data_IF_100462937650
#
_entry.id   IF_100462937650
#
_cell.length_a   1.000
_cell.length_b   1.000
_cell.length_c   1.000
_cell.angle_alpha   90.00
_cell.angle_beta   90.00
_cell.angle_gamma   90.00
#
_symmetry.space_group_name_H-M   'P 1'
#
loop_
_entity.id
_entity.type
_entity.pdbx_description
1 polymer ?
#
# COMPACT_ATOMS: atom_id res chain seq x y z
N UNK A 1 8.57 -22.74 -18.14
CA UNK A 1 8.52 -23.77 -17.01
C UNK A 1 8.03 -23.24 -15.97
N UNK A 2 6.51 -23.77 -16.04
CA UNK A 2 5.92 -23.63 -14.70
C UNK A 2 5.97 -24.34 -13.80
N UNK A 3 7.43 -23.58 -12.56
CA UNK A 3 6.80 -24.53 -11.19
C UNK A 3 6.26 -24.24 -10.55
N UNK A 4 5.16 -25.10 -10.03
CA UNK A 4 4.22 -25.84 -9.56
C UNK A 4 4.57 -25.14 -7.89
N UNK A 5 3.99 -23.61 -7.64
CA UNK A 5 4.82 -23.36 -6.26
C UNK A 5 3.74 -24.71 -5.13
N UNK A 6 4.14 -25.63 -4.61
CA UNK A 6 3.63 -26.07 -3.97
C UNK A 6 4.59 -25.86 -2.67
N UNK A 7 3.57 -24.59 -2.07
CA UNK A 7 3.49 -24.17 0.14
C UNK A 7 2.98 -23.12 -0.26
N UNK A 8 3.05 -22.33 0.72
CA UNK A 8 2.62 -20.66 1.17
C UNK A 8 3.44 -20.18 0.39
N UNK A 9 3.44 -19.08 0.15
CA UNK A 9 4.00 -18.13 -0.62
C UNK A 9 4.62 -17.71 0.69
N UNK A 10 6.01 -17.08 0.47
CA UNK A 10 6.25 -15.86 1.56
C UNK A 10 6.05 -14.33 1.23
N UNK A 11 5.87 -13.13 1.92
CA UNK A 11 5.82 -12.08 2.31
C UNK A 11 6.51 -11.36 0.58
N UNK A 12 7.87 -11.86 0.56
CA UNK A 12 8.37 -11.54 -0.39
C UNK A 12 7.75 -11.84 -2.23
N UNK A 13 7.41 -13.23 -2.19
CA UNK A 13 7.09 -13.64 -3.13
C UNK A 13 5.70 -13.22 -3.77
N UNK A 14 4.83 -12.70 -2.44
CA UNK A 14 3.51 -11.82 -2.84
C UNK A 14 3.63 -10.76 -2.75
N UNK A 15 4.45 -10.01 -2.58
CA UNK A 15 4.59 -8.41 -2.72
C UNK A 15 5.06 -8.55 -4.66
N UNK A 16 5.88 -9.63 -4.96
CA UNK A 16 6.55 -9.53 -6.37
C UNK A 16 5.18 -9.63 -7.44
N UNK A 17 4.51 -10.48 -7.23
CA UNK A 17 3.14 -11.12 -7.74
C UNK A 17 2.34 -9.63 -8.20
N UNK A 18 2.19 -9.22 -6.82
CA UNK A 18 1.06 -7.79 -6.78
C UNK A 18 1.40 -6.88 -7.66
N UNK A 19 3.26 -6.75 -7.16
CA UNK A 19 3.74 -5.26 -8.34
C UNK A 19 3.45 -5.94 -9.72
N UNK A 20 3.65 -7.43 -10.40
CA UNK A 20 3.62 -7.55 -11.60
C UNK A 20 2.03 -7.67 -11.93
N UNK A 21 1.50 -7.42 -11.33
CA UNK A 21 -0.23 -7.37 -11.58
C UNK A 21 -0.92 -5.52 -11.62
N UNK A 22 -0.03 -4.75 -11.31
CA UNK A 22 -0.41 -3.23 -11.11
C UNK A 22 0.23 -3.18 -12.60
N UNK A 23 -0.76 -1.97 -13.16
CA UNK A 23 -0.63 -1.65 -14.71
C UNK A 23 0.33 -0.14 -14.66
N UNK A 24 0.84 -0.04 -15.65
CA UNK A 24 1.84 1.37 -16.02
C UNK A 24 0.49 2.67 -15.76
N UNK A 25 0.94 3.69 -14.97
CA UNK A 25 0.20 4.78 -15.10
C UNK A 25 -0.89 4.73 -13.47
N UNK A 26 -0.54 3.38 -13.59
CA UNK A 26 -1.79 3.64 -11.69
C UNK A 26 -1.33 4.26 -11.18
N UNK A 27 -2.63 4.83 -10.44
CA UNK A 27 -2.27 5.28 -8.68
C UNK A 27 -2.52 4.47 -7.74
N UNK A 28 -1.48 3.94 -6.95
CA UNK A 28 -1.56 3.07 -6.30
C UNK A 28 -1.32 3.48 -4.92
N UNK A 29 -2.13 3.20 -3.45
CA UNK A 29 -2.20 3.29 -2.13
C UNK A 29 -1.24 1.61 -1.75
N UNK A 30 -0.42 1.81 -0.74
CA UNK A 30 0.21 0.85 -0.27
C UNK A 30 0.25 0.83 1.13
N UNK A 31 -1.07 0.00 1.75
CA UNK A 31 -1.27 -0.14 3.31
C UNK A 31 0.12 -0.60 4.12
N UNK A 32 -0.09 -0.16 5.09
CA UNK A 32 1.02 -0.22 6.26
C UNK A 32 1.55 -2.15 6.40
N UNK A 33 2.63 -2.04 6.94
CA UNK A 33 3.67 -3.45 6.79
C UNK A 33 3.91 -4.25 5.25
N UNK A 34 3.41 -5.49 5.44
CA UNK A 34 3.80 -5.84 4.07
C UNK A 34 3.62 -5.42 2.86
N UNK A 35 1.97 -4.96 2.28
CA UNK A 35 1.81 -4.24 1.11
C UNK A 35 3.32 -3.04 0.61
N UNK A 36 3.54 -2.48 1.76
CA UNK A 36 5.07 -1.17 1.42
C UNK A 36 5.87 -1.92 0.44
N UNK A 37 6.04 -3.45 0.78
CA UNK A 37 6.95 -4.22 -0.05
C UNK A 37 6.85 -4.52 -1.19
N UNK A 38 5.57 -4.16 -1.98
CA UNK A 38 5.01 -3.87 -3.45
C UNK A 38 5.58 -3.23 -4.25
N UNK A 39 6.25 -1.64 -3.61
CA UNK A 39 7.21 -0.59 -4.03
C UNK A 39 8.88 -1.30 -4.82
N UNK A 40 9.00 -2.28 -3.97
CA UNK A 40 10.30 -2.54 -4.30
C UNK A 40 10.68 -3.80 -5.81
N UNK A 41 9.18 -4.20 -6.17
CA UNK A 41 9.57 -5.25 -7.18
C UNK A 41 8.57 -4.50 -8.36
N UNK A 42 8.29 -3.40 -8.01
CA UNK A 42 7.43 -2.93 -9.68
C UNK A 42 8.79 -2.92 -10.69
N UNK A 43 8.29 -3.67 -12.10
CA UNK A 43 9.13 -4.07 -12.91
C UNK A 43 9.68 -2.50 -13.85
N UNK A 44 10.84 -2.70 -13.74
CA UNK A 44 11.79 -1.74 -14.85
C UNK A 44 10.82 -1.30 -15.73
N UNK A 45 10.50 0.13 -15.84
CA UNK A 45 10.08 0.54 -17.39
C UNK A 45 8.43 1.10 -16.60
N UNK A 46 8.04 0.63 -15.66
CA UNK A 46 6.66 0.93 -15.28
C UNK A 46 6.73 2.70 -14.65
N UNK A 47 5.92 3.08 -14.74
CA UNK A 47 5.38 4.39 -13.98
C UNK A 47 4.34 4.45 -13.11
N UNK A 48 4.68 3.98 -12.24
CA UNK A 48 3.75 4.05 -10.88
C UNK A 48 3.56 5.04 -10.12
N UNK A 49 2.38 5.92 -9.67
CA UNK A 49 2.17 6.49 -8.61
C UNK A 49 1.64 6.18 -7.27
N UNK A 50 2.51 6.56 -6.35
CA UNK A 50 2.47 5.92 -5.08
C UNK A 50 2.10 6.71 -4.29
N UNK A 51 0.42 6.71 -4.19
CA UNK A 51 -0.35 7.70 -2.80
C UNK A 51 0.09 6.73 -1.53
N UNK A 52 0.08 7.77 -0.42
CA UNK A 52 0.23 7.54 0.90
C UNK A 52 -0.76 8.45 1.93
N UNK A 53 -1.66 7.83 2.34
CA UNK A 53 -2.71 8.64 3.37
C UNK A 53 -2.60 9.36 4.22
N UNK A 54 -1.19 9.42 4.78
CA UNK A 54 -0.57 10.90 5.15
C UNK A 54 -0.75 11.61 4.52
N UNK A 55 -0.93 12.11 3.09
CA UNK A 55 -0.80 13.27 2.35
C UNK A 55 0.26 13.26 1.32
N UNK A 56 1.09 12.25 0.67
CA UNK A 56 2.29 11.97 -0.39
C UNK A 56 1.16 11.43 -1.77
N UNK A 57 2.02 12.44 -2.50
CA UNK A 57 1.52 11.51 -3.87
C UNK A 57 2.99 11.33 -4.58
N UNK A 58 3.20 10.53 -5.18
CA UNK A 58 4.47 10.46 -5.94
C UNK A 58 5.64 9.80 -5.33
N UNK A 59 5.49 9.31 -4.05
CA UNK A 59 6.41 8.48 -3.07
C UNK A 59 7.36 7.92 -3.73
N UNK A 60 8.39 7.93 -3.65
CA UNK A 60 9.41 7.39 -4.15
C UNK A 60 10.28 5.72 -3.03
N UNK A 61 11.18 4.96 -3.64
CA UNK A 61 11.66 3.93 -2.61
C UNK A 61 12.44 4.69 -1.49
N UNK A 62 12.65 3.52 -0.89
CA UNK A 62 13.15 4.03 0.68
C UNK A 62 14.51 4.67 0.29
N UNK A 63 14.78 5.76 1.05
CA UNK A 63 16.16 6.32 1.14
C UNK A 63 17.72 5.80 1.27
N UNK A 64 18.86 5.72 1.20
CA UNK A 64 19.61 5.22 1.29
C UNK A 64 19.97 5.73 3.00
N UNK A 65 20.57 5.28 3.39
CA UNK A 65 21.53 5.14 4.81
C UNK A 65 21.64 6.25 5.46
N UNK A 66 22.45 7.29 4.86
CA UNK A 66 22.94 8.88 4.11
C UNK A 66 22.22 9.93 3.84
N UNK A 67 21.04 9.47 3.47
CA UNK A 67 19.94 10.48 2.38
C UNK A 67 19.17 10.51 3.30
N UNK A 68 17.95 9.85 4.83
CA UNK A 68 17.32 9.58 4.88
C UNK A 68 16.81 11.30 6.06
N UNK A 69 15.51 11.65 5.59
CA UNK A 69 14.59 12.72 6.18
C UNK A 69 13.68 11.89 6.78
N UNK A 70 13.88 11.96 8.18
CA UNK A 70 12.91 11.63 9.02
C UNK A 70 11.59 12.78 9.12
N UNK A 71 11.24 13.52 8.28
CA UNK A 71 10.12 14.34 8.27
C UNK A 71 9.57 14.34 6.85
N UNK A 72 10.32 13.18 6.03
CA UNK A 72 9.41 12.70 4.67
C UNK A 72 9.22 11.25 5.02
N UNK A 73 8.09 11.04 5.58
CA UNK A 73 7.75 9.51 6.38
C UNK A 73 6.41 9.37 5.12
N UNK A 74 6.34 8.01 5.54
CA UNK A 74 4.63 7.19 4.74
C UNK A 74 3.82 6.98 6.07
N UNK A 75 2.94 6.57 5.52
CA UNK A 75 1.63 6.46 6.81
C UNK A 75 1.82 5.57 7.64
N UNK A 76 2.82 4.32 7.55
CA UNK A 76 3.51 3.51 8.22
C UNK A 76 4.70 4.12 9.03
N UNK A 77 4.98 5.37 9.08
CA UNK A 77 6.02 6.06 9.49
C UNK A 77 7.77 5.59 9.37
N UNK A 78 7.48 5.49 8.17
CA UNK A 78 8.82 4.65 7.59
C UNK A 78 9.35 6.13 6.63
N UNK A 79 10.87 6.31 6.52
CA UNK A 79 11.44 7.17 5.96
C UNK A 79 10.92 6.64 4.03
N UNK A 80 10.86 7.88 3.75
CA UNK A 80 10.62 7.42 1.70
C UNK A 80 11.48 8.70 0.87
N UNK A 81 11.92 8.29 -0.29
CA UNK A 81 11.79 10.07 -1.44
C UNK A 81 10.29 10.10 -1.69
N UNK A 82 11.05 11.20 -2.28
CA UNK A 82 9.64 11.78 -3.69
C UNK A 82 10.71 12.00 -4.33
N UNK A 83 9.45 11.44 -5.76
CA UNK A 83 9.75 11.15 -7.25
C UNK A 83 9.60 12.75 -7.70
N UNK A 84 9.94 13.02 -8.92
CA UNK A 84 9.88 14.47 -9.21
C UNK A 84 8.55 14.59 -10.20
N UNK A 85 7.75 15.34 -9.42
CA UNK A 85 6.53 15.60 -9.78
C UNK A 85 5.87 15.43 -8.90
N UNK A 86 6.10 15.06 -7.66
CA UNK A 86 5.32 14.40 -6.35
C UNK A 86 4.85 16.00 -5.51
N UNK A 87 3.66 15.31 -4.72
CA UNK A 87 2.99 16.32 -3.94
C UNK A 87 2.86 16.28 -2.94
N UNK A 88 2.49 17.14 -1.72
CA UNK A 88 2.37 17.18 -0.86
C UNK A 88 0.94 17.62 -0.05
N UNK A 89 0.00 17.60 0.43
CA UNK A 89 -1.84 17.41 0.81
C UNK A 89 -1.68 17.73 2.13
N UNK A 90 -3.30 18.10 2.42
CA UNK A 90 -4.25 17.82 3.74
C UNK A 90 -4.05 16.19 4.28
N UNK A 91 -4.31 15.35 5.04
CA UNK A 91 -4.68 14.24 5.28
C UNK A 91 -6.32 14.16 4.91
N UNK A 92 -6.62 15.18 4.95
CA UNK A 92 -7.85 15.44 4.63
C UNK A 92 -8.47 14.82 3.08
N UNK A 93 -7.53 15.68 2.06
CA UNK A 93 -7.53 15.30 0.75
C UNK A 93 -7.18 14.74 0.23
N UNK A 94 -6.38 13.50 1.14
CA UNK A 94 -5.84 12.46 0.98
C UNK A 94 -7.17 10.71 0.86
N UNK A 95 -7.72 11.48 1.61
CA UNK A 95 -9.06 10.40 2.08
C UNK A 95 -10.42 10.93 0.66
N UNK A 96 -10.48 12.44 0.57
CA UNK A 96 -10.85 12.97 -0.24
C UNK A 96 -10.82 12.18 -2.14
N UNK A 97 -9.43 11.71 -1.86
CA UNK A 97 -9.56 11.21 -3.10
C UNK A 97 -9.48 9.93 -3.31
N UNK A 98 -9.44 9.14 -2.05
CA UNK A 98 -9.74 7.49 -1.99
C UNK A 98 -11.08 7.58 -2.21
N UNK A 99 -12.03 8.44 -1.55
CA UNK A 99 -13.60 7.98 -1.51
C UNK A 99 -13.95 8.78 -2.88
N UNK A 100 -13.16 9.63 -3.57
CA UNK A 100 -13.58 10.43 -4.88
C UNK A 100 -13.15 8.76 -6.23
N UNK A 101 -12.59 7.73 -5.95
CA UNK A 101 -12.55 7.20 -6.91
C UNK A 101 -10.62 7.37 -7.91
N UNK A 102 -10.29 8.10 -7.15
CA UNK A 102 -8.83 8.89 -7.49
C UNK A 102 -7.94 8.00 -7.64
N UNK A 103 -7.90 6.57 -6.82
CA UNK A 103 -7.24 5.71 -6.46
C UNK A 103 -7.45 4.43 -7.12
N UNK A 104 -6.70 3.75 -8.22
CA UNK A 104 -7.37 3.03 -8.84
C UNK A 104 -6.44 1.19 -8.10
N UNK A 105 -5.85 1.41 -7.34
CA UNK A 105 -5.56 0.43 -6.31
C UNK A 105 -5.16 0.60 -5.05
N UNK A 106 -5.94 -0.37 -4.39
CA UNK A 106 -5.33 -0.64 -2.69
C UNK A 106 -4.49 -1.52 -2.30
N UNK A 107 -3.80 -2.08 -1.98
CA UNK A 107 -3.19 -3.05 -1.42
C UNK A 107 -3.17 -3.42 0.48
N UNK A 108 -4.09 -4.03 0.36
CA UNK A 108 -4.43 -4.03 2.29
C UNK A 108 -3.99 -5.04 3.23
N UNK A 109 -3.33 -5.52 3.73
CA UNK A 109 -3.37 -6.42 4.86
C UNK A 109 -5.12 -6.96 5.33
N UNK A 110 -5.70 -8.02 5.20
CA UNK A 110 -6.50 -7.90 5.98
C UNK A 110 -6.36 -9.44 7.17
N UNK A 111 -7.52 -9.63 8.55
CA UNK A 111 -7.49 -10.15 9.42
C UNK A 111 -7.89 -11.89 8.54
N UNK A 112 -9.20 -11.24 8.07
CA UNK A 112 -9.91 -12.50 7.30
C UNK A 112 -10.48 -11.92 5.71
N UNK A 113 -10.30 -13.02 5.31
CA UNK A 113 -11.23 -13.00 3.57
C UNK A 113 -11.99 -14.12 3.26
N UNK A 114 -13.10 -13.82 3.11
CA UNK A 114 -14.02 -15.04 2.69
C UNK A 114 -13.73 -15.27 1.14
N UNK A 115 -14.08 -16.41 1.01
CA UNK A 115 -14.17 -16.75 -0.35
C UNK A 115 -14.71 -16.30 -1.43
N UNK A 116 -15.56 -14.93 -1.36
CA UNK A 116 -16.13 -14.03 -1.89
C UNK A 116 -15.71 -12.79 -2.00
N UNK A 117 -14.11 -12.70 -1.31
CA UNK A 117 -13.42 -11.50 -1.78
C UNK A 117 -14.26 -10.66 -0.33
N UNK A 118 -14.50 -10.64 0.32
CA UNK A 118 -15.04 -9.82 1.19
C UNK A 118 -13.97 -10.04 2.55
N UNK A 119 -13.81 -8.44 2.98
CA UNK A 119 -12.65 -8.49 3.91
C UNK A 119 -12.92 -8.20 5.46
N UNK A 120 -12.33 -8.85 6.41
CA UNK A 120 -12.69 -8.30 7.61
C UNK A 120 -11.50 -7.70 8.23
N UNK A 121 -11.35 -6.74 9.03
CA UNK A 121 -9.91 -5.71 9.40
C UNK A 121 -10.98 -5.37 10.82
N UNK A 122 -11.68 -5.97 11.60
CA UNK A 122 -12.24 -5.54 12.86
C UNK A 122 -11.71 -5.77 14.04
N UNK A 123 -11.17 -6.95 14.35
CA UNK A 123 -11.02 -7.80 15.62
C UNK A 123 -9.97 -8.91 15.16
N UNK A 124 -9.33 -9.10 16.10
CA UNK A 124 -8.31 -10.45 15.82
C UNK A 124 -8.93 -11.36 16.91
N UNK A 125 -10.03 -11.35 17.36
CA UNK A 125 -11.21 -12.05 17.99
C UNK A 125 -10.51 -12.41 19.62
N UNK A 126 -9.28 -11.33 19.98
CA UNK A 126 -8.96 -11.74 21.52
C UNK A 126 -9.68 -10.97 22.58
N UNK A 127 -9.96 -11.87 23.67
CA UNK A 127 -10.65 -11.09 24.89
C UNK A 127 -10.58 -9.58 24.94
N UNK A 128 -8.72 -9.19 24.74
CA UNK A 128 -7.60 -8.09 24.68
C UNK A 128 -8.20 -7.15 23.56
N UNK A 129 -8.61 -7.74 22.44
CA UNK A 129 -8.34 -7.03 21.28
C UNK A 129 -9.05 -5.91 21.32
N UNK A 130 -8.78 -4.85 20.97
CA UNK A 130 -9.17 -3.44 20.72
C UNK A 130 -10.25 -3.29 19.11
N UNK A 131 -11.22 -3.56 18.96
CA UNK A 131 -11.75 -3.32 17.24
C UNK A 131 -11.21 -1.90 16.91
N UNK A 132 -10.65 -1.85 15.60
CA UNK A 132 -10.08 -0.78 14.93
C UNK A 132 -10.01 -1.18 14.00
N UNK A 133 -10.74 -0.07 12.70
CA UNK A 133 -10.25 -0.49 11.50
C UNK A 133 -9.84 0.63 10.70
N UNK A 134 -9.69 1.51 11.43
CA UNK A 134 -8.27 2.86 10.89
C UNK A 134 -9.08 3.35 9.91
N UNK A 135 -8.27 3.53 8.80
CA UNK A 135 -8.70 4.09 7.33
C UNK A 135 -8.60 2.94 6.20
N UNK A 136 -8.83 1.85 6.81
CA UNK A 136 -8.65 0.43 5.98
C UNK A 136 -10.37 0.30 5.18
N UNK A 137 -11.37 0.95 6.11
CA UNK A 137 -12.48 1.06 5.01
C UNK A 137 -12.51 1.73 4.34
N UNK A 138 -12.51 2.72 4.55
CA UNK A 138 -12.48 4.05 3.21
C UNK A 138 -11.01 3.44 2.26
N UNK A 139 -10.19 2.84 2.49
CA UNK A 139 -9.39 2.37 1.07
C UNK A 139 -10.01 0.94 1.00
N UNK A 140 -10.67 0.18 1.09
CA UNK A 140 -11.31 -1.01 0.65
C UNK A 140 -12.34 -0.83 0.03
N UNK A 141 -12.92 0.52 -0.28
CA UNK A 141 -14.24 0.77 -0.96
C UNK A 141 -14.30 1.99 -1.61
N UNK A 142 -13.23 2.50 -2.11
CA UNK A 142 -12.62 3.62 -2.59
C UNK A 142 -11.86 3.48 -3.77
N UNK A 143 -11.12 2.43 -3.80
CA UNK A 143 -10.55 1.91 -5.15
C UNK A 143 -10.65 0.61 -5.82
#
# INVERSE_FOLDING_TARGET
>A
MTETLTGRLSRRQIACLLAHDIADGNCVNLGIGMPELVANYIPDGREIIFHSENGILGMGPEPGPNDIDYDLINAGKKPVTMLPGGAFFHHADSFAMIRGGHIDICVLGAFQISATGDLANWSTGGPESVPAVGGAMDLAVGA
#
